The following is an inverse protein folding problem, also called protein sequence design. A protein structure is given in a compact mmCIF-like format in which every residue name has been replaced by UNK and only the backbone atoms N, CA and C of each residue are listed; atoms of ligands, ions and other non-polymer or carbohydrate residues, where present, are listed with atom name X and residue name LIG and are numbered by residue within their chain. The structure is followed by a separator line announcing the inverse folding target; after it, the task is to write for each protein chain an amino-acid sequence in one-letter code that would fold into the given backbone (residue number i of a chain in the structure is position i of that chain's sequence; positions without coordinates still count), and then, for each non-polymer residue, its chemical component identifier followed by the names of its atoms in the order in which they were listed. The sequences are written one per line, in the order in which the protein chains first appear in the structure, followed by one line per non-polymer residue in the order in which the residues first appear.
data_IF_289814267060
#
_entry.id   IF_289814267060
#
_cell.length_a   1.000
_cell.length_b   1.000
_cell.length_c   1.000
_cell.angle_alpha   90.00
_cell.angle_beta   90.00
_cell.angle_gamma   90.00
#
_symmetry.space_group_name_H-M   'P 1'
#
loop_
_entity.id
_entity.type
_entity.pdbx_description
1 polymer ?
#
# COMPACT_ATOMS: atom_id res chain seq x y z
N UNK A 1 52.25 14.27 -21.12
CA UNK A 1 51.48 14.80 -20.15
C UNK A 1 50.12 15.18 -20.53
N UNK A 2 49.45 14.37 -19.34
CA UNK A 2 48.54 14.52 -18.75
C UNK A 2 46.93 13.62 -19.69
N UNK A 3 46.91 12.21 -19.19
CA UNK A 3 45.64 11.33 -19.51
C UNK A 3 44.31 12.16 -18.46
N UNK A 4 42.89 12.83 -19.07
CA UNK A 4 41.86 13.44 -18.16
C UNK A 4 40.70 12.30 -18.81
N UNK A 5 40.91 11.43 -18.06
CA UNK A 5 39.42 10.74 -17.88
C UNK A 5 38.88 11.17 -17.35
N UNK A 6 37.43 11.92 -17.52
CA UNK A 6 35.84 12.24 -16.89
C UNK A 6 35.57 10.79 -16.71
N UNK A 7 35.73 9.96 -15.65
CA UNK A 7 35.13 9.59 -14.97
C UNK A 7 34.25 9.93 -14.24
N UNK A 8 32.63 10.00 -15.04
CA UNK A 8 31.44 9.71 -14.25
C UNK A 8 31.41 7.97 -13.33
N UNK A 9 31.43 8.65 -12.15
CA UNK A 9 31.21 7.63 -11.49
C UNK A 9 29.78 7.63 -10.93
N UNK A 10 29.20 6.45 -11.94
CA UNK A 10 28.11 6.23 -11.38
C UNK A 10 28.47 4.81 -10.57
N UNK A 11 28.65 5.22 -9.31
CA UNK A 11 28.20 4.13 -8.63
C UNK A 11 26.90 3.59 -8.43
N UNK A 12 26.96 2.21 -8.49
CA UNK A 12 25.84 1.57 -8.53
C UNK A 12 25.39 1.88 -7.10
N UNK A 13 24.75 2.68 -6.68
CA UNK A 13 23.70 2.47 -5.40
C UNK A 13 23.21 1.11 -5.19
N UNK A 14 23.68 -0.09 -4.99
CA UNK A 14 23.25 -1.38 -4.77
C UNK A 14 21.80 -1.23 -4.07
N UNK A 15 20.55 -0.95 -5.08
CA UNK A 15 19.59 -0.79 -4.76
C UNK A 15 19.05 -2.18 -4.69
N UNK A 16 19.41 -2.36 -3.27
CA UNK A 16 18.14 -4.11 -3.32
C UNK A 16 16.93 -4.21 -3.42
N UNK A 17 17.26 -4.15 -4.70
CA UNK A 17 15.96 -4.97 -5.44
C UNK A 17 15.39 -6.15 -4.96
N UNK A 18 14.19 -5.97 -4.13
CA UNK A 18 13.26 -6.86 -3.53
C UNK A 18 12.57 -7.75 -4.56
N UNK A 19 12.82 -9.41 -4.46
CA UNK A 19 11.99 -10.13 -5.51
C UNK A 19 10.71 -10.37 -4.82
N UNK A 20 9.43 -10.92 -6.10
CA UNK A 20 8.10 -10.90 -5.41
C UNK A 20 8.40 -11.94 -4.27
N UNK A 21 9.14 -13.61 -3.77
CA UNK A 21 9.24 -14.52 -2.84
C UNK A 21 9.74 -13.48 -2.03
N UNK A 22 10.99 -12.91 -1.87
CA UNK A 22 11.29 -11.75 -0.63
C UNK A 22 10.46 -11.48 0.17
N UNK A 23 9.98 -10.44 -0.77
CA UNK A 23 8.96 -9.70 -0.10
C UNK A 23 7.27 -10.40 0.57
N UNK A 24 7.11 -11.33 -0.17
CA UNK A 24 6.01 -12.15 0.40
C UNK A 24 6.84 -12.88 1.56
N UNK A 25 8.37 -13.41 1.69
CA UNK A 25 8.14 -14.13 3.29
C UNK A 25 8.64 -12.71 4.21
N UNK A 26 9.08 -11.65 3.97
CA UNK A 26 9.06 -10.55 4.58
C UNK A 26 7.58 -10.26 5.16
N UNK A 27 6.64 -10.21 4.32
CA UNK A 27 5.44 -9.90 5.26
C UNK A 27 5.11 -11.33 6.04
N UNK A 28 4.78 -12.46 5.33
CA UNK A 28 4.85 -13.25 6.65
C UNK A 28 5.74 -13.25 7.50
N UNK A 29 6.65 -13.08 7.94
CA UNK A 29 7.51 -12.71 8.93
C UNK A 29 6.88 -11.52 9.96
N UNK A 30 6.94 -10.51 9.27
CA UNK A 30 6.19 -9.31 10.09
C UNK A 30 4.79 -9.72 10.64
N UNK A 31 3.67 -10.85 9.92
CA UNK A 31 2.71 -11.18 10.32
C UNK A 31 2.81 -12.33 11.74
N UNK A 32 3.91 -12.98 11.84
CA UNK A 32 4.28 -13.92 12.56
C UNK A 32 5.18 -13.05 13.86
N UNK A 33 5.67 -12.41 14.11
CA UNK A 33 6.38 -11.11 14.55
C UNK A 33 5.88 -10.16 15.15
N UNK A 34 4.92 -9.52 15.04
CA UNK A 34 4.51 -7.77 14.94
C UNK A 34 4.30 -7.59 16.49
N UNK A 35 4.18 -8.94 17.19
CA UNK A 35 3.95 -8.67 18.92
C UNK A 35 5.46 -8.59 19.68
N UNK A 36 6.44 -8.96 19.30
CA UNK A 36 7.71 -8.87 19.64
C UNK A 36 8.58 -7.84 19.72
N UNK A 37 9.32 -7.53 20.99
CA UNK A 37 10.21 -6.35 21.13
C UNK A 37 11.25 -5.89 19.21
N UNK A 38 10.70 -4.68 18.62
CA UNK A 38 11.41 -4.31 17.91
C UNK A 38 13.22 -4.36 17.14
N UNK A 39 14.04 -4.76 18.35
CA UNK A 39 15.33 -5.10 18.63
C UNK A 39 15.60 -6.70 18.65
N UNK A 40 14.07 -7.10 18.44
CA UNK A 40 14.47 -8.99 18.70
C UNK A 40 13.43 -9.22 17.20
N UNK A 41 12.66 -8.46 16.79
CA UNK A 41 11.61 -8.39 15.95
C UNK A 41 12.41 -8.81 14.87
N UNK A 42 13.14 -7.58 14.66
CA UNK A 42 14.10 -7.72 13.10
C UNK A 42 15.15 -8.66 12.67
N UNK A 43 15.74 -9.12 13.54
CA UNK A 43 17.07 -10.60 13.52
C UNK A 43 15.98 -11.77 13.46
N UNK A 44 14.86 -12.08 14.12
CA UNK A 44 14.08 -13.37 13.39
C UNK A 44 13.02 -12.85 12.42
N UNK A 45 12.97 -12.09 11.66
CA UNK A 45 12.61 -11.47 10.45
C UNK A 45 13.80 -11.92 9.47
N UNK A 46 14.83 -11.32 9.44
CA UNK A 46 16.21 -11.68 8.73
C UNK A 46 16.43 -13.02 8.62
N UNK A 47 16.36 -13.48 9.67
CA UNK A 47 16.55 -15.30 9.98
C UNK A 47 15.01 -16.30 9.54
N UNK A 48 14.11 -15.87 9.51
CA UNK A 48 13.03 -16.36 8.24
C UNK A 48 13.04 -15.71 6.58
N UNK A 49 13.65 -14.76 6.55
CA UNK A 49 14.30 -14.66 5.06
C UNK A 49 15.59 -15.29 4.55
N UNK A 50 16.27 -15.83 5.37
CA UNK A 50 17.77 -16.70 5.38
C UNK A 50 18.89 -16.02 5.00
N UNK A 51 19.04 -15.18 5.56
CA UNK A 51 20.38 -14.59 5.31
C UNK A 51 20.55 -13.45 4.23
N UNK A 52 19.34 -13.71 3.10
CA UNK A 52 19.51 -13.02 1.95
C UNK A 52 19.68 -11.68 1.97
N UNK A 53 18.71 -11.26 2.84
CA UNK A 53 18.54 -9.53 3.46
C UNK A 53 19.68 -9.24 4.64
N UNK A 54 19.93 -7.90 4.87
CA UNK A 54 20.58 -7.33 6.05
C UNK A 54 19.48 -6.98 7.24
N UNK A 55 19.91 -6.53 8.62
CA UNK A 55 18.67 -6.15 8.95
C UNK A 55 18.52 -4.52 8.95
N UNK A 56 19.16 -4.17 8.00
CA UNK A 56 18.48 -2.71 7.83
C UNK A 56 18.52 -2.42 6.37
N UNK A 57 18.40 -3.47 5.80
CA UNK A 57 17.74 -3.09 4.20
C UNK A 57 16.06 -3.76 4.70
N UNK A 58 16.01 -4.93 5.74
CA UNK A 58 14.47 -5.15 6.15
C UNK A 58 14.18 -3.51 6.73
N UNK A 59 14.82 -3.09 7.93
CA UNK A 59 14.49 -1.82 7.82
C UNK A 59 13.75 -0.65 7.23
N UNK A 60 14.53 -0.52 6.34
CA UNK A 60 14.52 0.22 5.16
C UNK A 60 12.88 -0.56 4.23
N UNK A 61 13.39 -1.34 4.03
CA UNK A 61 11.79 -2.03 3.30
C UNK A 61 10.49 -1.76 4.05
N UNK A 62 10.40 -1.70 5.37
CA UNK A 62 9.43 -1.71 6.34
C UNK A 62 9.16 -0.57 6.09
N UNK A 63 10.51 0.42 6.47
CA UNK A 63 10.24 2.53 6.27
C UNK A 63 9.54 2.69 4.84
N UNK A 64 9.80 2.22 3.96
CA UNK A 64 9.22 2.28 2.81
C UNK A 64 7.55 2.08 2.88
N UNK A 65 7.50 0.56 3.00
CA UNK A 65 5.68 0.13 3.20
C UNK A 65 4.93 0.88 4.25
N UNK A 66 5.76 1.67 5.31
CA UNK A 66 5.08 2.42 5.72
C UNK A 66 4.10 3.84 5.20
N UNK A 67 5.83 4.46 5.20
CA UNK A 67 4.96 5.68 4.46
C UNK A 67 4.30 5.71 2.99
N UNK A 68 4.57 4.15 2.32
CA UNK A 68 3.04 4.40 1.60
C UNK A 68 1.90 4.05 1.97
N UNK A 69 1.82 3.04 3.11
CA UNK A 69 0.39 3.37 3.59
C UNK A 69 0.00 4.39 4.43
N UNK A 70 0.98 5.45 4.52
CA UNK A 70 0.76 7.09 5.59
C UNK A 70 0.68 7.59 4.01
N UNK A 71 0.37 7.52 3.17
CA UNK A 71 0.56 8.38 1.45
C UNK A 71 -0.86 8.01 1.47
N UNK A 72 -1.25 6.55 1.22
CA UNK A 72 -2.79 6.20 0.83
C UNK A 72 -3.89 6.89 1.77
N UNK A 73 -3.53 6.90 3.36
CA UNK A 73 -4.40 7.01 4.02
C UNK A 73 -4.12 8.50 4.37
N UNK A 74 -3.59 9.21 3.89
CA UNK A 74 -3.36 10.65 3.98
C UNK A 74 -4.18 11.68 2.11
N UNK A 75 -4.72 10.70 1.28
CA UNK A 75 -5.50 10.77 0.51
C UNK A 75 -4.42 11.79 -0.36
N UNK A 76 -3.06 11.08 -0.36
CA UNK A 76 -2.01 11.99 -1.43
C UNK A 76 -1.71 11.11 -2.61
N UNK A 77 -2.31 9.67 -2.57
CA UNK A 77 -2.25 9.12 -4.01
C UNK A 77 -3.71 8.90 -4.30
N UNK A 78 -4.25 9.35 -5.61
CA UNK A 78 -5.04 9.41 -6.37
C UNK A 78 -5.56 7.60 -6.67
N UNK A 79 -6.44 7.40 -5.74
CA UNK A 79 -6.99 6.33 -6.06
C UNK A 79 -7.20 5.53 -7.84
N UNK A 80 -6.56 4.61 -7.96
CA UNK A 80 -7.23 4.00 -9.62
C UNK A 80 -8.99 4.27 -9.31
N UNK A 81 -9.55 4.67 -10.35
CA UNK A 81 -11.26 4.27 -10.44
C UNK A 81 -11.19 2.74 -10.51
N UNK A 82 -11.32 1.92 -9.16
CA UNK A 82 -11.95 0.55 -9.37
C UNK A 82 -12.97 0.90 -9.53
N UNK A 83 -13.90 0.28 -10.43
CA UNK A 83 -14.74 -0.48 -11.01
C UNK A 83 -15.42 -1.61 -10.13
N UNK A 84 -16.47 -0.62 -8.73
CA UNK A 84 -16.62 -1.31 -8.18
C UNK A 84 -17.56 -2.24 -8.83
N UNK A 85 -17.74 -3.21 -9.05
CA UNK A 85 -18.73 -4.53 -9.72
C UNK A 85 -19.30 -4.67 -8.55
N UNK A 86 -20.48 -3.98 -7.89
CA UNK A 86 -21.55 -3.89 -6.94
C UNK A 86 -22.64 -4.33 -7.79
N UNK A 87 -22.82 -5.79 -7.71
CA UNK A 87 -23.70 -6.60 -7.55
C UNK A 87 -23.28 -7.17 -6.08
N UNK A 88 -24.05 -7.06 -5.22
CA UNK A 88 -25.30 -6.81 -4.78
C UNK A 88 -25.90 -6.16 -3.56
N UNK A 89 -27.19 -5.94 -3.69
CA UNK A 89 -28.21 -5.62 -2.77
C UNK A 89 -27.85 -4.85 -1.19
N UNK A 90 -28.41 -3.79 -0.94
CA UNK A 90 -29.24 -3.37 -0.77
C UNK A 90 -29.11 -1.79 0.55
N UNK A 91 -29.19 -0.86 -0.26
CA UNK A 91 -29.68 0.29 0.55
C UNK A 91 -30.15 1.18 -0.98
N UNK A 92 -31.60 0.48 -0.97
CA UNK A 92 -32.98 1.42 -1.76
C UNK A 92 -34.14 1.25 -1.19
N UNK A 93 -33.79 2.52 0.10
CA UNK A 93 -35.42 2.49 1.07
C UNK A 93 -34.97 4.02 1.31
N UNK A 94 -35.52 4.55 0.65
CA UNK A 94 -36.27 5.60 0.92
C UNK A 94 -36.70 6.95 -0.02
N UNK A 95 -37.60 6.06 -1.24
CA UNK A 95 -38.68 6.95 -1.68
C UNK A 95 -40.17 6.76 -0.89
N UNK A 96 -40.19 7.88 -0.58
CA UNK A 96 -41.74 8.55 0.27
C UNK A 96 -42.67 7.91 -0.67
N UNK A 97 -44.10 7.21 -0.06
CA UNK A 97 -44.64 7.43 -1.70
C UNK A 97 -45.62 8.13 -2.02
N UNK A 98 -45.59 8.24 -2.94
CA UNK A 98 -46.36 9.97 -3.45
C UNK A 98 -47.87 9.42 -3.56
N UNK A 99 -48.38 9.90 -2.78
CA UNK A 99 -49.89 10.18 -2.12
C UNK A 99 -50.07 11.58 -2.42
N UNK A 100 -50.73 12.27 -3.38
CA UNK A 100 -50.96 13.51 -3.68
C UNK A 100 -52.07 13.44 -4.34
N UNK A 101 -53.04 13.34 -3.54
CA UNK A 101 -54.75 13.93 -4.55
C UNK A 101 -54.80 15.13 -4.65
N UNK A 102 -54.63 15.75 -5.82
CA UNK A 102 -54.67 16.95 -5.63
C UNK A 102 -55.81 17.32 -7.41
N UNK A 103 -56.90 17.53 -6.99
CA UNK A 103 -58.20 18.03 -7.38
C UNK A 103 -57.93 19.46 -7.77
N UNK A 104 -57.19 19.81 -8.86
CA UNK A 104 -57.52 21.56 -9.34
C UNK A 104 -58.75 21.63 -10.38
N UNK A 105 -59.64 22.69 -9.92
CA UNK A 105 -60.91 22.45 -10.83
C UNK A 105 -60.80 23.75 -11.78
N UNK A 106 -61.16 23.77 -12.61
CA UNK A 106 -61.91 24.85 -13.86
C UNK A 106 -61.40 25.25 -14.44
N UNK A 107 -62.50 25.28 -15.93
CA UNK A 107 -62.53 26.53 -16.83
C UNK A 107 -62.01 26.73 -18.04
N UNK A 108 -63.29 26.31 -18.83
CA UNK A 108 -63.33 27.36 -20.09
C UNK A 108 -64.70 26.94 -20.66
#
# INVERSE_FOLDING_TARGET
MSSSNNSNSATPSRTTTWTREEDKRFEEALALYIDQDPSTRWDNVVRQMGESKTVEEVIHHYQLLVDDVNNIEAGRISLPDYVDDDTDEALSTSSPPSNSNDKCRGGK
#
